data_IF_485366780609
#
_entry.id   IF_485366780609
#
_cell.length_a   1.000
_cell.length_b   1.000
_cell.length_c   1.000
_cell.angle_alpha   90.00
_cell.angle_beta   90.00
_cell.angle_gamma   90.00
#
_symmetry.space_group_name_H-M   'P 1'
#
loop_
_entity.id
_entity.type
_entity.pdbx_description
1 polymer ?
#
# COMPACT_ATOMS: atom_id res chain seq x y z
N UNK A 1 -26.14 85.77 9.62
CA UNK A 1 -24.65 84.73 9.73
C UNK A 1 -25.26 83.04 9.68
N UNK A 2 -25.44 82.25 8.41
CA UNK A 2 -25.98 81.78 8.32
C UNK A 2 -25.30 80.09 8.52
N UNK A 3 -25.20 79.49 9.48
CA UNK A 3 -24.42 78.18 9.53
C UNK A 3 -24.99 76.95 8.82
N UNK A 4 -24.27 76.58 7.44
CA UNK A 4 -24.20 75.19 6.90
C UNK A 4 -24.29 74.14 8.01
N UNK A 5 -24.86 73.33 8.27
CA UNK A 5 -24.23 72.10 8.60
C UNK A 5 -23.91 70.87 7.61
N UNK A 6 -22.77 70.73 7.47
CA UNK A 6 -22.23 69.62 6.79
C UNK A 6 -22.85 68.43 7.73
N UNK A 7 -23.46 67.74 6.28
CA UNK A 7 -23.68 66.49 6.83
C UNK A 7 -22.72 65.36 6.41
N UNK A 8 -22.18 64.86 7.61
CA UNK A 8 -21.05 63.66 7.27
C UNK A 8 -21.79 62.01 7.21
N UNK A 9 -21.47 61.84 5.76
CA UNK A 9 -21.57 60.42 5.45
C UNK A 9 -21.35 59.05 6.02
N UNK A 10 -21.60 58.62 6.74
CA UNK A 10 -21.13 57.30 7.23
C UNK A 10 -21.06 56.55 6.42
N UNK A 11 -19.00 56.09 6.26
CA UNK A 11 -18.99 54.99 5.44
C UNK A 11 -19.78 53.43 5.58
N UNK A 12 -20.68 52.88 4.69
CA UNK A 12 -21.23 51.90 4.82
C UNK A 12 -20.13 50.88 4.93
N UNK A 13 -19.92 50.34 6.54
CA UNK A 13 -19.00 49.64 7.10
C UNK A 13 -19.45 47.90 6.97
N UNK A 14 -20.25 47.49 6.30
CA UNK A 14 -21.33 46.17 6.52
C UNK A 14 -21.17 45.40 5.04
N UNK A 15 -20.97 46.01 4.09
CA UNK A 15 -21.01 45.09 2.72
C UNK A 15 -19.74 44.29 2.93
N UNK A 16 -18.47 45.05 3.10
CA UNK A 16 -17.38 43.96 2.78
C UNK A 16 -16.83 42.94 3.42
N UNK A 17 -17.52 43.11 4.53
CA UNK A 17 -17.78 41.68 5.51
C UNK A 17 -18.49 40.10 4.65
N UNK A 18 -19.24 40.65 4.35
CA UNK A 18 -20.11 39.80 3.56
C UNK A 18 -20.09 39.54 2.26
N UNK A 19 -18.87 40.49 1.46
CA UNK A 19 -18.52 39.85 0.63
C UNK A 19 -17.10 39.44 0.23
N UNK A 20 -16.16 39.46 1.15
CA UNK A 20 -15.08 38.77 1.68
C UNK A 20 -15.32 37.23 2.24
N UNK A 21 -16.69 37.43 3.11
CA UNK A 21 -16.67 35.87 3.86
C UNK A 21 -17.37 35.30 2.75
N UNK A 22 -18.01 35.58 1.45
CA UNK A 22 -18.65 34.41 0.94
C UNK A 22 -17.38 34.21 -0.06
N UNK A 23 -16.54 34.72 -0.30
CA UNK A 23 -15.24 34.29 -1.17
C UNK A 23 -14.41 33.55 -0.09
N UNK A 24 -14.06 33.69 0.78
CA UNK A 24 -13.56 32.69 1.73
C UNK A 24 -14.06 31.55 1.99
N UNK A 25 -15.47 31.45 2.22
CA UNK A 25 -16.35 30.28 2.13
C UNK A 25 -16.05 29.36 1.03
N UNK A 26 -16.25 30.08 -0.15
CA UNK A 26 -16.02 29.02 -1.26
C UNK A 26 -14.67 29.06 -1.77
N UNK A 27 -13.10 29.70 -1.44
CA UNK A 27 -11.71 29.10 -1.23
C UNK A 27 -11.76 28.33 -0.70
N UNK A 28 -12.45 28.01 0.59
CA UNK A 28 -12.09 26.94 1.72
C UNK A 28 -12.78 25.49 0.98
N UNK A 29 -14.11 25.85 0.11
CA UNK A 29 -14.73 24.59 -0.32
C UNK A 29 -14.37 23.90 -1.52
N UNK A 30 -13.36 25.05 -2.28
CA UNK A 30 -12.27 24.50 -3.70
C UNK A 30 -11.24 23.84 -2.90
N UNK A 31 -10.74 24.11 -1.69
CA UNK A 31 -9.15 23.40 -1.21
C UNK A 31 -9.73 22.59 -0.88
N UNK A 32 -10.59 22.39 0.05
CA UNK A 32 -11.25 21.30 0.73
C UNK A 32 -11.66 19.80 -0.37
N UNK A 33 -12.17 20.32 -1.59
CA UNK A 33 -12.33 19.46 -2.92
C UNK A 33 -10.99 19.09 -3.71
N UNK A 34 -10.31 19.83 -3.59
CA UNK A 34 -9.00 19.21 -4.51
C UNK A 34 -7.73 18.47 -3.64
N UNK A 35 -8.20 18.98 -2.38
CA UNK A 35 -7.10 18.36 -1.22
C UNK A 35 -7.25 16.75 -1.45
N UNK A 36 -9.29 16.80 -1.16
CA UNK A 36 -9.58 15.27 -1.11
C UNK A 36 -9.49 14.56 -2.48
N UNK A 37 -9.28 15.23 -3.76
CA UNK A 37 -9.23 14.39 -4.87
C UNK A 37 -7.74 14.28 -5.09
N UNK A 38 -6.75 14.66 -4.68
CA UNK A 38 -5.52 14.52 -4.31
C UNK A 38 -4.99 13.27 -3.78
N UNK A 39 -5.43 13.20 -2.29
CA UNK A 39 -5.40 12.25 -1.53
C UNK A 39 -5.81 10.63 -2.19
N UNK A 40 -7.00 10.90 -2.81
CA UNK A 40 -7.92 9.75 -3.40
C UNK A 40 -6.97 9.21 -4.25
N UNK A 41 -6.51 10.23 -5.44
CA UNK A 41 -5.55 9.70 -6.34
C UNK A 41 -3.80 9.18 -5.54
N UNK A 42 -3.84 10.09 -4.86
CA UNK A 42 -2.49 9.32 -4.36
C UNK A 42 -2.80 7.46 -3.71
N UNK A 43 -3.42 7.27 -2.85
CA UNK A 43 -3.74 5.94 -2.62
C UNK A 43 -4.63 5.26 -3.58
N UNK A 44 -4.78 5.32 -4.48
CA UNK A 44 -5.04 4.70 -5.81
C UNK A 44 -3.58 4.13 -6.29
N UNK A 45 -2.46 4.77 -6.64
CA UNK A 45 -1.46 5.33 -7.23
C UNK A 45 -0.44 4.09 -6.51
N UNK A 46 -0.36 3.99 -4.76
CA UNK A 46 -0.30 2.80 -3.88
C UNK A 46 -0.30 1.95 -4.35
N UNK A 47 -1.55 1.68 -3.94
CA UNK A 47 -2.04 0.26 -4.20
C UNK A 47 -2.18 -0.45 -5.67
N UNK A 48 -1.48 0.65 -6.30
CA UNK A 48 -1.30 0.17 -8.17
C UNK A 48 0.12 -0.35 -7.95
N UNK A 49 0.91 0.77 -7.56
CA UNK A 49 2.05 0.41 -7.35
C UNK A 49 2.87 -1.06 -6.62
N UNK A 50 1.92 -1.12 -4.99
CA UNK A 50 2.26 -2.22 -4.50
C UNK A 50 1.90 -3.05 -4.66
N UNK A 51 0.74 -3.48 -5.67
CA UNK A 51 0.29 -4.77 -6.37
C UNK A 51 1.69 -5.27 -7.31
N UNK A 52 2.25 -4.10 -8.39
CA UNK A 52 3.07 -4.59 -9.22
C UNK A 52 4.64 -4.83 -8.91
N UNK A 53 4.62 -4.35 -7.34
CA UNK A 53 5.60 -4.12 -6.38
C UNK A 53 5.60 -5.81 -6.60
N UNK A 54 4.65 -6.66 -5.23
CA UNK A 54 3.94 -8.13 -5.27
C UNK A 54 4.60 -8.58 -6.48
N UNK A 55 4.03 -8.14 -7.26
CA UNK A 55 4.33 -9.47 -8.76
C UNK A 55 5.89 -9.55 -9.07
N UNK A 56 7.03 -8.33 -9.37
CA UNK A 56 7.55 -8.24 -9.02
C UNK A 56 8.73 -9.11 -8.22
N UNK A 57 8.87 -9.19 -7.03
CA UNK A 57 9.14 -9.65 -5.96
C UNK A 57 8.51 -11.49 -6.46
N UNK A 58 7.46 -12.14 -6.80
CA UNK A 58 7.25 -13.06 -7.07
C UNK A 58 7.67 -13.58 -8.04
N UNK A 59 8.33 -12.95 -9.26
CA UNK A 59 8.76 -13.20 -10.80
C UNK A 59 10.17 -12.98 -10.48
N UNK A 60 10.75 -12.17 -10.01
CA UNK A 60 12.28 -11.89 -9.30
C UNK A 60 12.49 -13.20 -8.29
N UNK A 61 11.78 -13.35 -7.60
CA UNK A 61 12.19 -15.15 -6.58
C UNK A 61 11.86 -15.89 -7.35
N UNK A 62 10.98 -16.29 -8.51
CA UNK A 62 11.14 -17.43 -9.32
C UNK A 62 12.18 -17.41 -10.11
N UNK A 63 12.87 -16.03 -10.79
CA UNK A 63 13.92 -16.35 -11.48
C UNK A 63 15.04 -16.16 -11.13
N UNK A 64 15.39 -15.77 -10.01
CA UNK A 64 16.89 -15.28 -9.25
C UNK A 64 16.95 -16.35 -8.07
N UNK A 65 15.87 -17.19 -7.32
CA UNK A 65 16.23 -17.42 -6.04
C UNK A 65 16.00 -18.75 -6.24
N UNK A 66 15.14 -19.48 -7.09
CA UNK A 66 14.90 -20.52 -7.34
C UNK A 66 16.45 -21.68 -7.96
N UNK A 67 16.34 -22.66 -6.67
CA UNK A 67 17.91 -23.38 -6.87
C UNK A 67 17.36 -25.08 -7.54
N UNK A 68 18.35 -25.46 -7.91
CA UNK A 68 18.19 -27.16 -8.16
C UNK A 68 17.17 -28.02 -7.59
N UNK A 69 17.24 -27.60 -6.09
CA UNK A 69 16.43 -28.35 -4.96
C UNK A 69 14.96 -27.44 -4.83
N UNK A 70 14.67 -26.42 -5.38
CA UNK A 70 13.93 -25.74 -5.14
C UNK A 70 14.10 -24.15 -4.35
N UNK A 71 13.79 -24.23 -3.64
CA UNK A 71 13.70 -22.77 -2.58
C UNK A 71 14.35 -23.25 -1.42
N UNK A 72 15.58 -23.63 -1.18
CA UNK A 72 16.24 -23.84 -0.14
C UNK A 72 17.18 -23.14 0.50
N UNK A 73 16.62 -22.59 1.51
CA UNK A 73 16.83 -20.81 2.34
C UNK A 73 16.47 -21.44 3.86
N UNK A 74 17.38 -21.06 4.52
CA UNK A 74 17.34 -21.24 5.72
C UNK A 74 16.42 -20.13 7.12
N UNK A 75 15.79 -19.38 6.14
CA UNK A 75 14.68 -18.57 7.04
C UNK A 75 14.28 -17.32 6.05
N UNK A 76 13.36 -16.99 5.95
CA UNK A 76 12.48 -15.53 5.37
C UNK A 76 13.41 -14.36 5.15
N UNK A 77 13.99 -14.35 6.11
CA UNK A 77 15.10 -13.63 6.16
C UNK A 77 16.37 -13.15 5.64
N UNK A 78 16.44 -14.47 5.53
CA UNK A 78 18.11 -14.86 5.01
C UNK A 78 17.76 -14.68 3.09
N UNK A 79 16.09 -15.10 2.94
CA UNK A 79 15.66 -15.54 1.45
C UNK A 79 15.65 -13.61 1.11
N UNK A 80 14.77 -12.86 1.80
CA UNK A 80 14.44 -11.71 1.57
C UNK A 80 15.83 -10.90 1.28
N UNK A 81 16.85 -10.90 2.25
CA UNK A 81 18.37 -10.33 1.88
C UNK A 81 18.72 -10.60 0.85
N UNK A 82 18.80 -12.36 0.71
CA UNK A 82 19.74 -12.34 -0.72
C UNK A 82 18.80 -12.29 -1.92
N UNK A 83 17.19 -11.93 -2.18
CA UNK A 83 16.35 -11.37 -2.89
C UNK A 83 17.07 -10.01 -2.84
N UNK A 84 16.92 -9.03 -2.09
CA UNK A 84 17.91 -7.82 -2.05
C UNK A 84 19.07 -7.43 -2.84
N UNK A 85 19.92 -8.44 -2.72
CA UNK A 85 21.82 -8.76 -2.76
C UNK A 85 21.53 -8.81 -4.46
N UNK A 86 20.67 -9.66 -4.90
CA UNK A 86 20.95 -10.14 -6.32
C UNK A 86 20.09 -8.89 -7.46
N UNK A 87 19.25 -7.92 -6.67
CA UNK A 87 19.04 -7.02 -7.40
C UNK A 87 17.44 -7.24 -7.60
N UNK A 88 16.70 -8.49 -7.17
CA UNK A 88 15.61 -8.92 -7.00
C UNK A 88 14.68 -8.50 -7.07
N UNK A 89 14.54 -7.03 -5.72
CA UNK A 89 13.48 -6.43 -5.35
C UNK A 89 13.59 -5.22 -6.01
N UNK A 90 11.93 -5.17 -5.71
CA UNK A 90 11.63 -3.61 -6.75
C UNK A 90 12.00 -2.49 -6.08
N UNK A 91 12.95 -1.29 -7.37
CA UNK A 91 13.74 -0.37 -7.00
C UNK A 91 13.17 1.37 -6.11
N UNK A 92 11.75 0.88 -6.01
CA UNK A 92 10.64 2.00 -5.53
C UNK A 92 10.61 1.58 -4.19
N UNK A 93 11.03 0.00 -3.44
CA UNK A 93 11.05 -0.24 -2.19
C UNK A 93 11.67 0.58 -1.26
N UNK A 94 11.29 0.39 -0.41
CA UNK A 94 12.26 0.88 0.67
C UNK A 94 13.33 -0.23 1.31
N UNK A 95 14.51 -0.47 1.04
CA UNK A 95 15.66 -1.30 1.99
C UNK A 95 16.34 -0.96 3.02
N UNK A 96 15.95 -1.35 3.94
CA UNK A 96 17.22 -1.45 5.20
C UNK A 96 18.37 -2.03 5.55
N UNK A 97 19.18 -1.66 5.96
CA UNK A 97 20.35 -3.03 6.43
C UNK A 97 21.43 -2.78 5.30
N UNK A 98 22.48 -4.11 5.43
CA UNK A 98 23.80 -3.97 4.68
C UNK A 98 23.07 -5.13 3.45
N UNK A 99 23.19 -4.46 2.07
CA UNK A 99 22.34 -5.28 0.87
C UNK A 99 23.78 -6.29 0.78
N UNK A 100 25.12 -5.59 0.45
CA UNK A 100 26.44 -6.26 -0.04
C UNK A 100 26.52 -7.94 1.15
N UNK A 101 25.96 -7.96 2.32
CA UNK A 101 26.09 -8.89 3.37
C UNK A 101 24.75 -9.84 3.28
N UNK A 102 24.13 -9.53 2.32
CA UNK A 102 22.54 -10.23 2.14
C UNK A 102 21.64 -9.99 3.40
N UNK A 103 21.71 -9.05 4.58
CA UNK A 103 21.06 -8.94 5.64
C UNK A 103 19.74 -7.37 5.82
N UNK A 104 20.14 -7.09 4.33
CA UNK A 104 18.56 -6.12 3.89
C UNK A 104 17.39 -6.25 4.14
N UNK A 105 16.76 -5.45 4.68
CA UNK A 105 15.60 -5.76 4.67
C UNK A 105 14.51 -5.19 3.88
N UNK A 106 13.32 -5.61 3.43
CA UNK A 106 12.69 -4.77 2.44
C UNK A 106 11.55 -4.34 2.85
N UNK A 107 10.74 -2.88 2.76
CA UNK A 107 9.74 -2.69 3.71
C UNK A 107 8.76 -1.50 2.46
N UNK A 108 7.24 -2.12 2.76
CA UNK A 108 6.38 -1.72 1.47
C UNK A 108 5.86 0.11 1.98
N UNK A 109 5.47 0.54 0.65
CA UNK A 109 4.92 2.13 1.29
C UNK A 109 4.15 2.32 2.48
N UNK A 110 3.68 1.48 3.16
CA UNK A 110 2.70 1.80 4.20
C UNK A 110 3.82 1.28 5.92
N UNK A 111 5.13 1.03 5.44
CA UNK A 111 5.70 0.43 6.73
C UNK A 111 5.89 -0.79 7.61
N UNK A 112 5.09 -1.40 6.44
CA UNK A 112 5.45 -2.89 7.06
C UNK A 112 6.58 -3.27 6.46
N UNK A 113 7.25 -4.58 6.85
CA UNK A 113 8.41 -5.29 6.56
C UNK A 113 8.06 -6.44 6.05
N UNK A 114 8.49 -6.23 4.69
CA UNK A 114 7.79 -7.19 3.84
C UNK A 114 8.93 -8.73 3.40
N UNK A 115 8.72 -9.67 3.39
CA UNK A 115 9.32 -11.22 4.10
C UNK A 115 9.24 -11.85 2.63
N UNK A 116 10.06 -12.48 2.20
CA UNK A 116 10.02 -13.71 1.19
C UNK A 116 10.63 -14.86 1.91
N UNK A 117 9.57 -16.01 2.09
CA UNK A 117 10.25 -16.99 2.61
C UNK A 117 9.67 -18.39 2.50
N UNK A 118 11.02 -19.63 2.09
CA UNK A 118 10.56 -20.27 1.45
C UNK A 118 9.35 -21.48 2.28
N UNK A 119 8.50 -22.04 1.54
CA UNK A 119 7.66 -22.97 1.76
C UNK A 119 7.75 -24.38 1.71
N UNK A 120 7.95 -24.82 3.13
CA UNK A 120 8.45 -26.97 2.78
C UNK A 120 6.70 -27.40 2.85
N UNK A 121 6.42 -28.00 2.06
CA UNK A 121 5.58 -29.07 1.97
C UNK A 121 6.26 -30.48 1.59
N UNK A 122 5.73 -31.66 2.68
CA UNK A 122 5.93 -33.27 2.19
C UNK A 122 7.63 -32.58 2.18
N UNK A 123 8.42 -32.07 3.23
CA UNK A 123 9.74 -32.07 3.32
C UNK A 123 10.66 -31.59 2.27
N UNK A 124 10.02 -31.05 1.09
CA UNK A 124 10.85 -30.17 0.30
C UNK A 124 10.09 -28.64 -0.13
N UNK A 125 11.52 -28.13 -0.27
CA UNK A 125 10.76 -26.63 -0.29
C UNK A 125 10.93 -26.02 -2.08
N UNK A 126 9.60 -26.66 -2.24
CA UNK A 126 8.56 -26.91 -3.43
C UNK A 126 8.42 -25.40 -3.64
N UNK A 127 8.02 -24.44 -2.86
CA UNK A 127 7.51 -23.23 -3.35
C UNK A 127 8.05 -21.72 -2.45
N UNK A 128 7.17 -20.69 -2.20
CA UNK A 128 7.80 -19.62 -1.03
C UNK A 128 6.23 -19.15 -0.77
N UNK A 129 6.85 -17.75 -0.40
CA UNK A 129 5.76 -17.02 0.55
C UNK A 129 5.86 -15.82 0.25
N UNK A 130 5.10 -14.90 0.17
CA UNK A 130 4.94 -13.23 0.17
C UNK A 130 4.82 -13.22 1.24
N UNK A 131 5.04 -12.44 2.64
CA UNK A 131 3.95 -11.45 2.97
C UNK A 131 4.20 -10.23 3.38
N UNK A 132 3.14 -9.42 3.49
CA UNK A 132 2.94 -8.17 3.24
C UNK A 132 2.13 -7.51 4.30
N UNK A 133 2.57 -6.82 5.47
CA UNK A 133 1.97 -6.48 6.07
C UNK A 133 1.65 -5.09 6.45
N UNK A 134 0.97 -4.37 7.48
CA UNK A 134 0.43 -3.21 7.31
C UNK A 134 -0.25 -2.78 6.81
N UNK A 135 -1.22 -3.51 5.76
CA UNK A 135 -1.78 -3.27 4.57
C UNK A 135 -2.91 -2.26 4.55
N UNK A 136 -3.82 -1.34 4.29
CA UNK A 136 -5.06 -0.43 4.40
C UNK A 136 -6.22 -1.52 4.03
N UNK A 137 -7.33 -1.37 4.87
CA UNK A 137 -8.55 -2.21 3.97
C UNK A 137 -8.70 -1.63 2.96
N UNK A 138 -8.68 -0.87 1.96
CA UNK A 138 -9.32 -1.09 0.85
C UNK A 138 -7.65 -0.95 -0.16
N UNK A 139 -6.40 -1.00 0.24
CA UNK A 139 -5.45 -1.41 -0.78
C UNK A 139 -5.76 -3.26 -0.21
N UNK A 140 -5.94 -4.01 0.84
CA UNK A 140 -5.96 -5.16 0.91
C UNK A 140 -7.03 -5.71 0.38
N UNK A 141 -7.93 -5.22 -0.32
CA UNK A 141 -8.97 -5.65 -1.01
C UNK A 141 -9.00 -5.68 -2.46
N UNK A 142 -8.28 -4.28 -2.92
CA UNK A 142 -7.66 -4.05 -4.23
C UNK A 142 -6.72 -4.79 -4.78
N UNK A 143 -5.61 -5.29 -3.52
CA UNK A 143 -4.21 -6.28 -3.84
C UNK A 143 -4.53 -7.45 -4.21
N UNK A 144 -5.49 -8.10 -3.28
CA UNK A 144 -5.44 -9.35 -3.41
C UNK A 144 -6.39 -9.83 -4.45
N UNK A 145 -7.65 -9.03 -4.50
CA UNK A 145 -8.67 -9.36 -6.00
C UNK A 145 -8.11 -9.58 -6.85
N UNK A 146 -6.81 -8.04 -7.28
CA UNK A 146 -6.29 -8.19 -8.72
C UNK A 146 -5.14 -9.38 -8.65
N UNK A 147 -4.33 -9.45 -7.64
CA UNK A 147 -3.28 -10.55 -7.92
C UNK A 147 -3.84 -12.52 -8.03
N UNK A 148 -5.35 -11.81 -7.26
CA UNK A 148 -6.05 -13.63 -7.39
C UNK A 148 -6.22 -13.59 -9.05
N UNK A 149 -6.54 -12.34 -9.57
CA UNK A 149 -6.82 -12.77 -11.17
C UNK A 149 -5.84 -13.05 -12.21
N UNK A 150 -4.86 -12.68 -11.72
CA UNK A 150 -3.60 -12.99 -12.39
C UNK A 150 -3.11 -14.18 -12.60
N UNK A 151 -3.31 -15.77 -11.66
CA UNK A 151 -3.12 -16.85 -11.85
C UNK A 151 -2.06 -17.54 -11.65
N UNK A 152 -1.12 -16.80 -11.68
CA UNK A 152 0.50 -17.00 -11.05
C UNK A 152 0.66 -17.46 -9.47
N UNK A 153 -0.17 -17.51 -8.58
CA UNK A 153 -0.45 -17.51 -7.14
C UNK A 153 -1.49 -18.78 -6.98
N UNK A 154 -0.65 -19.71 -5.87
CA UNK A 154 -1.22 -20.75 -5.51
C UNK A 154 -1.96 -20.76 -4.55
N UNK A 155 -2.22 -19.51 -3.53
CA UNK A 155 -2.85 -19.74 -2.47
C UNK A 155 -2.69 -18.15 -2.13
N UNK A 156 -3.95 -17.46 -1.04
CA UNK A 156 -3.67 -15.82 -0.41
C UNK A 156 -3.94 -16.08 0.49
N UNK A 157 -3.48 -15.78 1.91
CA UNK A 157 -3.93 -15.69 2.76
C UNK A 157 -4.16 -13.89 3.00
N UNK A 158 -5.28 -13.74 3.79
CA UNK A 158 -5.65 -12.46 4.52
C UNK A 158 -5.83 -12.28 6.40
N UNK A 159 -4.96 -11.92 6.97
CA UNK A 159 -4.67 -11.93 8.50
C UNK A 159 -4.26 -13.84 8.41
N UNK A 160 -5.62 -14.13 9.00
CA UNK A 160 -5.76 -15.73 9.50
C UNK A 160 -6.68 -16.09 8.38
N UNK A 161 -7.21 -15.65 7.60
CA UNK A 161 -8.34 -16.83 6.66
C UNK A 161 -7.24 -16.71 5.46
N UNK A 162 -7.21 -17.79 5.06
CA UNK A 162 -6.51 -19.00 4.04
C UNK A 162 -7.56 -19.01 2.89
N UNK A 163 -7.26 -18.81 1.48
CA UNK A 163 -7.81 -18.92 0.32
C UNK A 163 -7.07 -20.17 -0.81
N UNK A 164 -6.78 -21.26 -0.36
CA UNK A 164 -5.90 -21.83 -0.99
C UNK A 164 -5.54 -22.36 -2.22
N UNK A 165 -6.58 -21.72 -2.95
CA UNK A 165 -6.96 -22.26 -4.67
C UNK A 165 -6.44 -20.68 -5.16
N UNK A 166 -6.24 -19.83 -4.43
CA UNK A 166 -5.96 -18.56 -4.87
C UNK A 166 -6.59 -17.59 -5.57
N UNK A 167 -8.21 -17.89 -5.24
CA UNK A 167 -9.43 -17.65 -5.56
C UNK A 167 -9.75 -16.71 -4.77
N UNK A 168 -9.74 -15.28 -4.53
CA UNK A 168 -10.27 -13.79 -3.92
C UNK A 168 -11.28 -13.08 -4.52
N UNK A 169 -12.71 -13.07 -4.13
CA UNK A 169 -13.88 -12.21 -5.04
C UNK A 169 -13.57 -10.95 -3.71
N UNK A 170 -13.80 -10.18 -4.32
CA UNK A 170 -14.05 -8.69 -3.74
C UNK A 170 -15.12 -8.78 -2.43
N UNK A 171 -16.40 -9.69 -2.37
CA UNK A 171 -17.21 -10.01 -1.57
C UNK A 171 -16.22 -10.59 -0.53
N UNK A 172 -15.40 -11.93 -0.64
CA UNK A 172 -14.57 -12.34 0.17
C UNK A 172 -13.65 -11.81 1.18
N UNK A 173 -12.69 -10.86 -0.11
CA UNK A 173 -11.65 -9.79 0.86
C UNK A 173 -12.35 -8.76 1.62
N UNK A 174 -13.40 -8.20 1.20
CA UNK A 174 -14.34 -7.37 2.23
C UNK A 174 -15.11 -7.95 3.32
N UNK A 175 -15.09 -9.14 3.70
CA UNK A 175 -15.50 -9.64 4.64
C UNK A 175 -14.05 -10.23 5.52
N UNK A 176 -12.93 -10.13 5.19
CA UNK A 176 -11.59 -10.65 6.27
C UNK A 176 -10.73 -9.00 6.19
N UNK A 177 -10.73 -8.11 5.18
CA UNK A 177 -9.96 -7.12 5.22
C UNK A 177 -10.63 -6.15 6.39
N UNK A 178 -9.79 -6.18 7.40
CA UNK A 178 -10.12 -5.08 8.40
C UNK A 178 -9.72 -4.17 8.53
N UNK A 179 -10.77 -2.68 8.89
CA UNK A 179 -10.73 -1.62 8.86
C UNK A 179 -9.52 -0.70 9.86
N UNK A 180 -8.78 -0.03 9.24
CA UNK A 180 -7.57 0.30 9.53
C UNK A 180 -8.16 0.95 11.32
N UNK A 181 -6.80 0.80 12.02
CA UNK A 181 -6.62 1.55 12.97
C UNK A 181 -6.27 3.14 13.39
N UNK A 182 -6.95 4.02 13.21
CA UNK A 182 -5.94 5.38 12.89
C UNK A 182 -5.12 5.43 11.44
N UNK A 183 -3.87 5.78 11.67
CA UNK A 183 -3.29 6.46 10.13
C UNK A 183 -2.78 4.90 9.59
N UNK A 184 -2.50 3.69 10.19
CA UNK A 184 -1.85 2.62 9.56
C UNK A 184 -2.98 1.57 9.68
N UNK A 185 -2.12 0.64 8.13
CA UNK A 185 -3.03 -0.26 7.78
C UNK A 185 -2.84 -1.43 8.99
N UNK A 186 -3.43 -2.32 9.07
CA UNK A 186 -3.55 -3.36 10.16
C UNK A 186 -3.44 -4.93 9.48
N UNK A 187 -3.81 -4.97 8.41
CA UNK A 187 -4.59 -6.23 7.55
C UNK A 187 -2.60 -6.69 6.76
N UNK A 188 -2.27 -8.15 7.07
CA UNK A 188 -1.59 -8.85 6.60
C UNK A 188 -1.66 -9.77 5.19
N UNK A 189 -1.59 -9.43 4.52
CA UNK A 189 -1.37 -10.24 3.15
C UNK A 189 -0.45 -11.20 2.93
N UNK A 190 -0.53 -12.35 2.71
CA UNK A 190 0.42 -13.71 2.30
C UNK A 190 0.32 -14.09 0.94
N UNK A 191 0.81 -14.09 0.07
CA UNK A 191 1.11 -14.87 -1.28
C UNK A 191 1.83 -16.28 -1.21
N UNK A 192 1.50 -17.06 -1.51
CA UNK A 192 2.05 -18.25 -1.49
C UNK A 192 1.97 -19.08 -3.08
N UNK A 193 3.47 -19.37 -3.85
CA UNK A 193 3.63 -19.49 -4.74
C UNK A 193 4.23 -20.76 -5.21
N UNK A 194 3.92 -21.88 -5.20
CA UNK A 194 4.25 -23.45 -5.79
C UNK A 194 5.25 -23.30 -7.02
N UNK A 195 6.82 -24.10 -6.49
CA UNK A 195 7.26 -23.95 -7.61
C UNK A 195 7.37 -25.23 -8.80
#
# INVERSE_FOLDING_TARGET
MSFHAVARKQPHRGWGILESGGVALVVIVVITVVLGGLYMLWNRKNIALESANVQSIITSTQGLLKGRNGYNYTSGTVMTGLLIQVGGAPKNMMTKGNVTAGTATLWNTWGGQVIVAPVIANGFNHGFSVSYPKVPQDACIAITTRLSAGGSISGISINSTAFSDGNVTVENAGAVCVKDTGRSGINTLTFTVNG
#
